data_IF_559222260939
#
_entry.id   IF_559222260939
#
_cell.length_a   1.000
_cell.length_b   1.000
_cell.length_c   1.000
_cell.angle_alpha   90.00
_cell.angle_beta   90.00
_cell.angle_gamma   90.00
#
_symmetry.space_group_name_H-M   'P 1'
#
loop_
_entity.id
_entity.type
_entity.pdbx_description
1 polymer ?
#
# COMPACT_ATOMS: atom_id res chain seq x y z
N UNK A 1 -92.58 61.21 19.25
CA UNK A 1 -92.17 61.56 20.25
C UNK A 1 -91.16 62.39 19.83
N UNK A 2 -91.52 63.09 19.25
CA UNK A 2 -90.71 65.10 19.99
C UNK A 2 -89.49 65.09 19.54
N UNK A 3 -89.10 65.99 18.51
CA UNK A 3 -88.41 67.60 18.60
C UNK A 3 -87.08 67.43 18.63
N UNK A 4 -86.46 68.44 17.72
CA UNK A 4 -87.07 69.84 16.86
C UNK A 4 -85.89 70.83 16.39
N UNK A 5 -86.29 71.35 15.47
CA UNK A 5 -85.61 72.68 14.46
C UNK A 5 -84.24 72.76 14.74
N UNK A 6 -83.46 73.35 13.78
CA UNK A 6 -83.27 74.43 14.23
C UNK A 6 -82.28 75.21 12.99
N UNK A 7 -82.50 76.17 12.07
CA UNK A 7 -82.16 76.65 10.90
C UNK A 7 -81.31 77.76 11.06
N UNK A 8 -80.50 78.59 10.31
CA UNK A 8 -79.68 79.04 10.28
C UNK A 8 -78.88 79.76 8.92
N UNK A 9 -80.14 80.57 8.63
CA UNK A 9 -79.35 81.42 7.11
C UNK A 9 -77.98 82.31 7.54
N UNK A 10 -76.89 82.36 6.72
CA UNK A 10 -75.96 83.61 7.02
C UNK A 10 -75.37 83.24 5.40
N UNK A 11 -75.53 84.15 4.45
CA UNK A 11 -75.09 85.20 3.74
C UNK A 11 -73.68 84.28 3.13
N UNK A 12 -73.90 84.70 1.90
CA UNK A 12 -72.73 84.64 0.87
C UNK A 12 -72.12 85.91 0.73
N UNK A 13 -70.86 86.67 0.80
CA UNK A 13 -70.71 87.51 -0.41
C UNK A 13 -68.69 86.96 -0.65
N UNK A 14 -68.10 87.43 -1.58
CA UNK A 14 -67.50 86.85 -2.49
C UNK A 14 -65.85 87.02 -3.13
N UNK A 15 -65.06 86.80 -3.84
CA UNK A 15 -64.32 86.76 -4.42
C UNK A 15 -62.99 86.90 -3.61
N UNK A 16 -61.92 87.03 -3.63
CA UNK A 16 -60.40 87.39 -5.07
C UNK A 16 -59.32 86.68 -4.81
N UNK A 17 -59.43 85.66 -6.20
CA UNK A 17 -57.95 85.48 -6.65
C UNK A 17 -56.42 85.32 -5.90
N UNK A 18 -56.12 83.64 -6.35
CA UNK A 18 -54.72 83.48 -6.23
C UNK A 18 -54.32 81.86 -6.74
N UNK A 19 -54.52 81.66 -7.62
CA UNK A 19 -54.52 80.49 -8.53
C UNK A 19 -53.76 80.81 -9.65
N UNK A 20 -52.38 81.15 -9.51
CA UNK A 20 -51.75 81.27 -11.05
C UNK A 20 -50.01 80.60 -11.37
N UNK A 21 -49.88 79.68 -10.03
CA UNK A 21 -48.55 79.44 -9.70
C UNK A 21 -48.14 77.75 -9.56
N UNK A 22 -49.69 76.84 -9.02
CA UNK A 22 -50.13 74.94 -8.95
C UNK A 22 -50.15 74.65 -9.62
N UNK A 23 -50.76 75.10 -11.28
CA UNK A 23 -51.65 74.77 -12.25
C UNK A 23 -50.23 74.04 -13.44
N UNK A 24 -48.97 74.68 -13.06
CA UNK A 24 -48.05 73.85 -14.43
C UNK A 24 -47.36 72.46 -14.13
N UNK A 25 -47.41 72.47 -13.20
CA UNK A 25 -46.89 71.02 -12.55
C UNK A 25 -47.33 70.27 -12.73
N UNK A 26 -48.92 70.65 -12.24
CA UNK A 26 -50.16 69.03 -12.26
C UNK A 26 -50.02 68.82 -13.98
N UNK A 27 -49.70 69.75 -14.90
CA UNK A 27 -50.15 69.76 -15.77
C UNK A 27 -48.80 68.99 -16.80
N UNK A 28 -48.03 69.36 -16.58
CA UNK A 28 -46.74 68.49 -17.05
C UNK A 28 -46.68 67.40 -16.16
N UNK A 29 -47.23 67.18 -15.33
CA UNK A 29 -46.49 65.79 -14.51
C UNK A 29 -48.14 64.83 -15.77
N UNK A 30 -48.81 65.21 -15.75
CA UNK A 30 -50.19 64.60 -17.33
C UNK A 30 -49.42 64.31 -18.28
N UNK A 31 -48.82 65.88 -18.79
CA UNK A 31 -48.04 65.14 -20.00
C UNK A 31 -47.14 64.23 -19.98
N UNK A 32 -46.25 64.02 -18.84
CA UNK A 32 -45.13 63.17 -18.65
C UNK A 32 -45.92 61.89 -18.50
N UNK A 33 -47.36 61.75 -17.95
CA UNK A 33 -47.97 60.55 -17.69
C UNK A 33 -48.66 60.27 -18.85
N UNK A 34 -48.36 60.76 -19.87
CA UNK A 34 -49.38 60.91 -21.31
C UNK A 34 -48.29 60.14 -22.45
N UNK A 35 -47.38 60.72 -22.15
CA UNK A 35 -46.03 60.77 -23.03
C UNK A 35 -45.23 59.47 -22.69
N UNK A 36 -45.76 58.62 -21.60
CA UNK A 36 -45.23 57.55 -21.31
C UNK A 36 -43.67 57.36 -20.07
N UNK A 37 -43.39 58.50 -20.12
CA UNK A 37 -42.08 58.77 -19.22
C UNK A 37 -42.31 58.54 -17.68
N UNK A 38 -43.47 58.33 -16.99
CA UNK A 38 -43.73 57.94 -15.77
C UNK A 38 -44.60 56.59 -15.75
N UNK A 39 -43.58 55.50 -15.07
CA UNK A 39 -44.36 54.16 -15.56
C UNK A 39 -45.69 53.93 -14.65
N UNK A 40 -46.66 53.86 -15.24
CA UNK A 40 -48.12 53.65 -14.14
C UNK A 40 -48.26 52.69 -13.59
N UNK A 41 -47.25 51.63 -13.59
CA UNK A 41 -47.37 50.39 -13.07
C UNK A 41 -46.15 50.65 -11.75
N UNK A 42 -46.68 50.80 -10.96
CA UNK A 42 -46.53 50.68 -9.57
C UNK A 42 -45.43 51.50 -8.93
N UNK A 43 -45.10 52.20 -7.61
CA UNK A 43 -43.70 52.76 -7.22
C UNK A 43 -42.69 51.59 -7.17
N UNK A 44 -41.80 52.14 -7.49
CA UNK A 44 -40.56 51.16 -7.98
C UNK A 44 -39.93 50.76 -6.88
N UNK A 45 -40.60 50.78 -5.76
CA UNK A 45 -39.90 49.95 -4.45
C UNK A 45 -39.23 48.99 -4.85
N UNK A 46 -37.46 49.35 -4.90
CA UNK A 46 -36.29 47.97 -4.85
C UNK A 46 -36.58 47.05 -3.93
N UNK A 47 -37.42 45.82 -4.47
CA UNK A 47 -37.28 44.49 -3.39
C UNK A 47 -36.10 43.98 -3.84
N UNK A 48 -35.19 44.16 -2.46
CA UNK A 48 -33.42 43.36 -2.25
C UNK A 48 -34.44 41.73 -3.15
N UNK A 49 -33.62 41.41 -3.46
CA UNK A 49 -33.85 39.74 -4.17
C UNK A 49 -33.43 38.98 -3.25
N UNK A 50 -34.51 38.15 -2.33
CA UNK A 50 -34.20 37.75 -1.16
C UNK A 50 -33.07 36.61 -1.90
N UNK A 51 -32.04 36.42 -0.85
CA UNK A 51 -30.68 35.46 -1.47
C UNK A 51 -31.57 33.84 -1.75
N UNK A 52 -31.18 33.09 -2.66
CA UNK A 52 -31.49 31.60 -2.87
C UNK A 52 -31.52 30.98 -1.76
N UNK A 53 -32.51 30.04 -1.03
CA UNK A 53 -32.65 29.29 -0.01
C UNK A 53 -31.10 28.15 -0.56
N UNK A 54 -30.09 27.98 0.10
CA UNK A 54 -29.08 27.39 -0.17
C UNK A 54 -29.28 25.37 -0.41
N UNK A 55 -30.43 24.92 0.41
CA UNK A 55 -31.13 23.69 1.04
C UNK A 55 -32.14 23.76 0.63
N UNK A 56 -32.87 23.75 -0.89
CA UNK A 56 -33.99 23.04 -1.51
C UNK A 56 -34.80 21.69 -1.12
N UNK A 57 -35.12 21.67 -0.03
CA UNK A 57 -35.47 19.92 0.34
C UNK A 57 -36.80 19.76 -0.57
N UNK A 58 -38.17 20.42 -0.39
CA UNK A 58 -39.09 20.47 -1.37
C UNK A 58 -38.02 19.57 -3.25
N UNK A 59 -37.64 20.32 -4.33
CA UNK A 59 -36.84 20.14 -5.06
C UNK A 59 -35.60 18.52 -5.04
N UNK A 60 -35.52 18.69 -3.55
CA UNK A 60 -34.48 17.13 -3.57
C UNK A 60 -35.36 15.98 -3.61
N UNK A 61 -36.65 15.95 -2.75
CA UNK A 61 -37.73 15.37 -2.45
C UNK A 61 -38.53 14.98 -3.50
N UNK A 62 -38.88 15.99 -4.70
CA UNK A 62 -39.44 15.89 -5.98
C UNK A 62 -38.55 15.45 -7.00
N UNK A 63 -37.28 15.68 -6.92
CA UNK A 63 -36.36 14.62 -7.49
C UNK A 63 -35.89 13.23 -7.31
N UNK A 64 -36.02 12.95 -6.01
CA UNK A 64 -35.91 11.16 -5.56
C UNK A 64 -36.84 10.50 -6.06
N UNK A 65 -38.48 11.20 -5.87
CA UNK A 65 -39.35 10.98 -6.44
C UNK A 65 -39.54 10.26 -7.80
N UNK A 66 -38.67 11.46 -8.52
CA UNK A 66 -38.66 11.42 -10.44
C UNK A 66 -37.49 10.13 -10.67
N UNK A 67 -36.95 10.00 -9.50
CA UNK A 67 -35.53 8.57 -9.99
C UNK A 67 -35.94 7.22 -9.46
N UNK A 68 -36.73 7.26 -8.53
CA UNK A 68 -37.50 6.22 -7.55
C UNK A 68 -38.21 5.72 -8.76
N UNK A 69 -37.57 4.47 -8.87
CA UNK A 69 -38.09 3.20 -10.20
C UNK A 69 -38.89 1.96 -8.81
N UNK A 70 -40.02 1.62 -9.23
CA UNK A 70 -40.75 1.19 -8.44
C UNK A 70 -40.27 -0.82 -9.54
N UNK A 71 -39.11 -0.85 -8.38
CA UNK A 71 -38.75 -2.53 -9.00
C UNK A 71 -38.87 -3.79 -7.86
N UNK A 72 -39.13 -4.86 -8.30
CA UNK A 72 -38.81 -6.46 -7.35
C UNK A 72 -37.44 -5.78 -6.63
N UNK A 73 -37.78 -6.10 -5.22
CA UNK A 73 -36.20 -6.10 -3.98
C UNK A 73 -35.34 -7.01 -5.28
N UNK A 74 -35.51 -7.88 -5.88
CA UNK A 74 -34.58 -8.84 -6.85
C UNK A 74 -34.15 -8.16 -7.83
N UNK A 75 -34.21 -7.16 -8.25
CA UNK A 75 -33.84 -6.37 -9.10
C UNK A 75 -32.64 -5.33 -8.67
N UNK A 76 -32.86 -4.74 -7.07
CA UNK A 76 -32.18 -3.80 -6.46
C UNK A 76 -31.61 -4.60 -5.64
N UNK A 77 -31.49 -5.64 -4.93
CA UNK A 77 -30.85 -6.72 -3.84
C UNK A 77 -30.02 -5.48 -3.11
N UNK A 78 -30.88 -4.32 -2.50
CA UNK A 78 -30.78 -3.27 -1.41
C UNK A 78 -30.83 -3.63 0.18
N UNK A 79 -29.96 -3.76 1.03
CA UNK A 79 -30.33 -3.74 2.28
C UNK A 79 -29.52 -2.77 3.11
N UNK A 80 -30.66 -2.31 4.08
CA UNK A 80 -30.13 -1.00 5.13
C UNK A 80 -30.30 -1.94 5.90
N UNK A 81 -28.94 -1.21 7.18
CA UNK A 81 -28.03 -1.99 8.31
C UNK A 81 -27.89 -0.11 8.55
N UNK A 82 -28.53 -0.19 9.65
CA UNK A 82 -28.25 0.85 10.38
C UNK A 82 -27.03 0.41 11.23
N UNK A 83 -25.91 1.58 11.66
CA UNK A 83 -24.78 1.44 12.02
C UNK A 83 -24.61 2.84 13.59
N UNK A 84 -25.07 2.10 15.14
CA UNK A 84 -25.47 2.93 15.98
C UNK A 84 -23.98 3.40 16.33
N UNK A 85 -22.75 2.65 16.08
CA UNK A 85 -21.14 2.90 16.42
C UNK A 85 -20.57 3.55 16.16
N UNK A 86 -20.67 4.85 15.59
CA UNK A 86 -19.80 6.22 14.83
C UNK A 86 -19.25 6.88 16.24
N UNK A 87 -18.48 6.72 16.94
CA UNK A 87 -17.84 7.36 17.93
C UNK A 87 -16.56 7.96 17.02
N UNK A 88 -16.06 8.94 18.02
CA UNK A 88 -14.99 9.82 17.29
C UNK A 88 -13.31 9.66 17.29
N UNK A 89 -13.73 8.46 18.32
CA UNK A 89 -12.07 7.14 18.45
C UNK A 89 -11.83 6.46 17.21
N UNK A 90 -12.83 6.01 16.31
CA UNK A 90 -13.42 5.25 15.70
C UNK A 90 -13.13 5.73 14.13
N UNK A 91 -12.92 7.15 13.99
CA UNK A 91 -12.87 7.72 13.05
C UNK A 91 -10.81 8.04 12.95
N UNK A 92 -10.37 8.23 14.10
CA UNK A 92 -9.07 8.00 14.05
C UNK A 92 -8.07 6.59 13.83
N UNK A 93 -9.07 5.44 14.53
CA UNK A 93 -8.45 4.24 14.08
C UNK A 93 -8.82 3.37 13.25
N UNK A 94 -8.18 3.66 12.05
CA UNK A 94 -8.64 2.31 11.08
C UNK A 94 -8.61 0.77 11.24
N UNK A 95 -8.55 0.14 12.46
CA UNK A 95 -8.60 -1.29 12.79
C UNK A 95 -10.42 -0.86 13.25
N UNK A 96 -10.61 -0.01 14.01
CA UNK A 96 -12.06 -0.32 14.48
C UNK A 96 -12.65 0.20 13.35
N UNK A 97 -12.43 1.25 12.65
CA UNK A 97 -13.36 1.13 11.48
C UNK A 97 -13.35 0.10 10.40
N UNK A 98 -12.68 -0.71 10.43
CA UNK A 98 -12.54 -2.11 9.27
C UNK A 98 -13.57 -2.57 10.24
N UNK A 99 -13.48 -3.27 11.23
CA UNK A 99 -14.04 -4.11 11.74
C UNK A 99 -16.13 -3.74 12.04
N UNK A 100 -16.06 -2.21 12.13
CA UNK A 100 -17.23 -1.86 12.01
C UNK A 100 -18.10 -2.05 10.63
N UNK A 101 -17.36 -1.11 9.23
CA UNK A 101 -17.77 -1.70 7.71
C UNK A 101 -17.81 -3.62 7.93
N UNK A 102 -17.05 -4.29 8.28
CA UNK A 102 -16.38 -5.43 7.99
C UNK A 102 -18.15 -6.40 8.72
N UNK A 103 -18.87 -5.53 10.33
CA UNK A 103 -19.84 -5.93 10.59
C UNK A 103 -21.11 -5.56 9.93
N UNK A 104 -21.09 -4.38 9.61
CA UNK A 104 -22.19 -4.11 8.62
C UNK A 104 -22.58 -5.32 7.56
N UNK A 105 -21.62 -4.80 6.99
CA UNK A 105 -22.04 -5.81 5.44
C UNK A 105 -22.17 -7.83 5.86
N UNK A 106 -21.58 -7.77 7.01
CA UNK A 106 -21.78 -9.54 7.53
C UNK A 106 -23.44 -8.94 7.61
N UNK A 107 -23.91 -8.55 8.91
CA UNK A 107 -25.05 -8.04 8.89
C UNK A 107 -25.80 -7.98 7.67
N UNK A 108 -25.78 -7.34 6.71
CA UNK A 108 -26.90 -7.13 5.21
C UNK A 108 -26.45 -7.99 4.48
N UNK A 109 -25.27 -8.83 4.71
CA UNK A 109 -25.40 -10.05 3.96
C UNK A 109 -26.18 -11.04 4.88
N UNK A 110 -26.08 -11.59 5.78
CA UNK A 110 -26.98 -12.23 6.28
C UNK A 110 -28.75 -11.91 6.24
N UNK A 111 -29.14 -10.79 6.68
CA UNK A 111 -30.72 -9.88 6.03
C UNK A 111 -30.69 -10.49 4.54
N UNK A 112 -29.68 -10.33 3.30
CA UNK A 112 -30.18 -10.53 2.49
C UNK A 112 -30.61 -12.00 1.92
N UNK A 113 -29.12 -12.98 2.50
CA UNK A 113 -29.45 -14.35 2.37
C UNK A 113 -30.79 -15.22 2.91
N UNK A 114 -31.22 -14.86 3.88
CA UNK A 114 -32.22 -15.06 4.65
C UNK A 114 -33.57 -14.51 3.83
N UNK A 115 -33.70 -12.95 2.89
CA UNK A 115 -34.67 -13.00 2.25
C UNK A 115 -34.49 -13.77 0.88
N UNK A 116 -33.55 -13.89 0.61
CA UNK A 116 -33.17 -14.72 -0.84
C UNK A 116 -33.45 -16.42 -1.24
N UNK A 117 -33.48 -17.11 0.05
CA UNK A 117 -33.89 -18.13 0.96
C UNK A 117 -35.44 -18.16 0.54
N UNK A 118 -35.66 -17.37 1.19
CA UNK A 118 -37.10 -17.14 1.08
C UNK A 118 -37.83 -17.05 0.09
N UNK A 119 -36.98 -16.42 -0.75
CA UNK A 119 -37.86 -16.46 -2.79
C UNK A 119 -37.56 -17.83 -3.25
N UNK A 120 -36.91 -18.58 -2.94
CA UNK A 120 -36.25 -19.79 -3.48
C UNK A 120 -34.92 -19.82 -4.58
N UNK A 121 -34.21 -18.65 -4.17
CA UNK A 121 -33.03 -17.96 -4.88
C UNK A 121 -32.10 -19.18 -4.44
N UNK A 122 -31.02 -19.82 -5.64
CA UNK A 122 -29.65 -20.28 -4.91
C UNK A 122 -28.97 -19.15 -4.74
N UNK A 123 -28.43 -19.20 -3.67
CA UNK A 123 -27.26 -17.74 -2.82
C UNK A 123 -25.47 -18.45 -3.10
N UNK A 124 -25.42 -19.96 -2.79
CA UNK A 124 -24.41 -20.25 -2.71
C UNK A 124 -23.71 -20.56 -4.40
N UNK A 125 -22.17 -20.28 -4.78
CA UNK A 125 -21.76 -20.61 -5.82
C UNK A 125 -21.16 -22.21 -5.53
N UNK A 126 -22.00 -23.19 -6.25
CA UNK A 126 -20.85 -24.78 -6.45
C UNK A 126 -19.60 -24.41 -6.81
N UNK A 127 -18.93 -25.51 -5.93
CA UNK A 127 -17.70 -25.58 -6.25
C UNK A 127 -17.50 -26.29 -7.67
N UNK A 128 -18.08 -26.88 -8.53
CA UNK A 128 -18.39 -27.24 -9.82
C UNK A 128 -18.57 -26.60 -11.20
N UNK A 129 -18.75 -25.07 -10.40
CA UNK A 129 -19.13 -24.12 -11.40
C UNK A 129 -17.52 -23.24 -11.87
N UNK A 130 -17.61 -23.13 -12.95
CA UNK A 130 -16.44 -22.50 -13.47
C UNK A 130 -16.90 -21.37 -14.06
N UNK A 131 -16.81 -19.91 -13.74
CA UNK A 131 -17.03 -19.02 -14.90
C UNK A 131 -15.91 -17.76 -14.56
N UNK A 132 -15.44 -16.83 -15.25
CA UNK A 132 -14.77 -16.33 -14.98
C UNK A 132 -14.72 -14.99 -13.62
N UNK A 133 -13.89 -15.52 -12.95
CA UNK A 133 -14.13 -14.72 -11.43
C UNK A 133 -12.68 -13.30 -11.59
N UNK A 134 -12.98 -12.26 -10.69
CA UNK A 134 -12.52 -10.75 -11.52
C UNK A 134 -10.71 -11.28 -10.31
N UNK A 135 -10.61 -11.94 -9.68
CA UNK A 135 -9.27 -12.37 -9.17
C UNK A 135 -8.47 -13.62 -9.71
N UNK A 136 -7.47 -13.61 -10.72
CA UNK A 136 -6.77 -14.50 -11.69
C UNK A 136 -5.34 -14.37 -10.30
N UNK A 137 -4.75 -13.69 -9.26
CA UNK A 137 -3.84 -13.58 -9.01
C UNK A 137 -3.63 -14.30 -7.26
N UNK A 138 -4.90 -15.23 -7.27
CA UNK A 138 -4.78 -15.24 -5.94
C UNK A 138 -3.89 -16.69 -5.34
N UNK A 139 -3.43 -17.49 -6.83
CA UNK A 139 -2.27 -18.14 -6.50
C UNK A 139 -0.62 -17.92 -6.56
N UNK A 140 -0.28 -16.54 -6.83
CA UNK A 140 1.06 -15.65 -6.85
C UNK A 140 0.76 -15.37 -4.98
N UNK A 141 -0.53 -15.08 -4.40
CA UNK A 141 -0.61 -14.09 -3.38
C UNK A 141 0.46 -15.87 -2.14
N UNK A 142 -0.89 -16.59 -2.46
CA UNK A 142 -0.61 -18.02 -1.69
C UNK A 142 0.88 -18.77 -1.77
N UNK A 143 1.64 -18.35 -3.01
CA UNK A 143 2.68 -18.57 -3.53
C UNK A 143 3.99 -17.78 -2.89
N UNK A 144 3.50 -16.36 -2.65
CA UNK A 144 4.44 -15.79 -1.99
C UNK A 144 4.52 -15.56 -0.26
N UNK A 145 3.75 -16.10 -0.15
CA UNK A 145 3.10 -16.40 1.46
C UNK A 145 4.36 -17.50 1.81
N UNK A 146 3.95 -19.32 0.94
CA UNK A 146 4.93 -20.05 1.06
C UNK A 146 6.25 -19.87 0.94
N UNK A 147 6.78 -19.22 0.06
CA UNK A 147 8.42 -18.61 -0.10
C UNK A 147 8.90 -17.80 0.79
N UNK A 148 8.26 -16.95 1.66
CA UNK A 148 7.77 -16.17 2.83
C UNK A 148 8.40 -17.20 3.71
N UNK A 149 7.70 -17.72 4.25
CA UNK A 149 7.44 -18.99 5.84
C UNK A 149 8.29 -20.12 5.05
N UNK A 150 9.19 -20.75 4.15
CA UNK A 150 10.11 -21.04 3.51
C UNK A 150 11.42 -20.51 3.92
N UNK A 151 11.91 -19.20 3.49
CA UNK A 151 12.94 -18.75 3.89
C UNK A 151 13.05 -18.13 5.19
N UNK A 152 12.00 -17.85 5.80
CA UNK A 152 12.20 -17.73 7.51
C UNK A 152 12.65 -19.36 8.19
N UNK A 153 11.54 -20.11 8.07
CA UNK A 153 12.56 -21.48 8.44
C UNK A 153 13.72 -21.87 8.12
N UNK A 154 14.42 -21.29 6.74
CA UNK A 154 15.73 -21.90 6.51
C UNK A 154 16.61 -21.37 7.26
N UNK A 155 16.50 -19.66 7.66
CA UNK A 155 16.92 -18.67 8.46
C UNK A 155 17.04 -19.34 10.01
N UNK A 156 16.25 -19.31 9.97
CA UNK A 156 16.08 -20.31 11.92
C UNK A 156 16.55 -21.37 11.86
N UNK A 157 16.41 -22.20 11.04
CA UNK A 157 17.88 -23.53 10.75
C UNK A 157 18.81 -23.09 10.80
N UNK A 158 19.71 -22.91 9.83
CA UNK A 158 20.78 -21.87 9.73
C UNK A 158 21.20 -21.53 11.10
N UNK A 159 20.46 -20.35 11.94
CA UNK A 159 20.78 -19.78 12.84
C UNK A 159 21.04 -21.08 14.28
N UNK A 160 20.29 -21.61 14.33
CA UNK A 160 20.08 -23.33 15.08
C UNK A 160 21.62 -23.36 14.85
N UNK A 161 21.52 -24.07 13.60
CA UNK A 161 23.04 -24.71 13.09
C UNK A 161 24.53 -23.98 13.68
N UNK A 162 24.46 -23.00 13.24
CA UNK A 162 26.22 -21.96 13.81
C UNK A 162 25.73 -22.20 15.04
N UNK A 163 24.80 -21.80 16.30
CA UNK A 163 24.82 -21.95 17.32
C UNK A 163 25.36 -23.58 18.04
N UNK A 164 24.82 -24.59 17.53
CA UNK A 164 25.46 -25.71 17.09
C UNK A 164 27.09 -26.27 17.33
N UNK A 165 27.17 -26.01 16.18
CA UNK A 165 28.67 -25.52 15.69
C UNK A 165 29.28 -24.90 16.58
N UNK A 166 29.01 -24.01 17.16
CA UNK A 166 29.75 -22.68 18.14
C UNK A 166 29.91 -23.75 19.52
N UNK A 167 28.41 -24.10 19.69
CA UNK A 167 28.70 -25.12 21.01
C UNK A 167 29.52 -26.13 21.24
N UNK A 168 29.87 -27.06 20.13
CA UNK A 168 30.44 -28.01 20.31
C UNK A 168 31.96 -27.88 20.02
N UNK A 169 32.54 -26.62 19.51
CA UNK A 169 33.60 -25.87 19.45
C UNK A 169 34.03 -25.59 20.75
N UNK A 170 33.59 -25.03 21.14
CA UNK A 170 33.70 -24.53 22.89
C UNK A 170 33.59 -25.93 23.74
N UNK A 171 32.79 -26.82 23.57
CA UNK A 171 32.74 -27.99 24.06
C UNK A 171 34.23 -28.72 24.09
N UNK A 172 34.21 -28.97 22.72
CA UNK A 172 35.89 -29.49 22.29
C UNK A 172 37.07 -28.99 22.98
N UNK A 173 37.33 -27.47 22.92
CA UNK A 173 38.15 -26.80 23.23
C UNK A 173 38.53 -26.72 24.59
N UNK A 174 37.00 -26.75 25.86
CA UNK A 174 37.21 -27.50 27.16
C UNK A 174 37.68 -28.69 27.58
N UNK A 175 36.85 -29.94 26.71
CA UNK A 175 37.52 -31.18 26.66
C UNK A 175 39.08 -31.29 26.45
N UNK A 176 39.66 -31.08 25.13
CA UNK A 176 40.93 -30.68 25.04
C UNK A 176 41.82 -30.13 26.36
N UNK A 177 41.16 -29.00 27.07
CA UNK A 177 41.99 -28.40 28.12
C UNK A 177 42.04 -29.37 29.06
N UNK A 178 41.27 -30.00 29.46
CA UNK A 178 40.76 -30.41 30.93
C UNK A 178 42.03 -31.78 30.07
N UNK A 179 42.16 -32.78 29.47
CA UNK A 179 42.88 -33.36 29.26
C UNK A 179 44.10 -32.83 29.42
N UNK A 180 44.96 -31.74 28.69
CA UNK A 180 46.15 -31.15 29.21
C UNK A 180 46.44 -30.57 30.07
N UNK A 181 44.93 -30.09 31.05
CA UNK A 181 46.13 -30.14 32.44
C UNK A 181 45.89 -31.00 33.48
N UNK A 182 44.96 -32.74 32.96
CA UNK A 182 45.38 -33.80 33.69
C UNK A 182 46.53 -34.28 33.38
N UNK A 183 46.83 -34.48 32.74
CA UNK A 183 48.18 -34.90 31.89
C UNK A 183 49.73 -33.78 32.56
N UNK A 184 49.11 -32.41 33.08
CA UNK A 184 50.36 -31.04 33.34
C UNK A 184 50.43 -31.99 35.19
N UNK A 185 49.36 -32.27 35.40
CA UNK A 185 49.10 -32.83 36.75
C UNK A 185 49.88 -33.81 37.35
N UNK A 186 49.48 -34.77 35.96
CA UNK A 186 50.08 -36.72 36.47
C UNK A 186 51.38 -36.21 36.63
N UNK A 187 52.11 -35.34 35.17
CA UNK A 187 53.46 -34.57 34.85
C UNK A 187 54.05 -34.37 36.07
N UNK A 188 53.42 -33.23 37.17
CA UNK A 188 53.60 -32.73 38.58
C UNK A 188 53.87 -33.78 39.07
N UNK A 189 52.96 -34.32 39.60
CA UNK A 189 53.23 -36.08 40.61
C UNK A 189 54.15 -36.77 39.99
N UNK A 190 55.40 -36.83 39.70
CA UNK A 190 56.19 -37.40 39.44
C UNK A 190 56.40 -38.78 38.45
N UNK A 191 55.12 -39.44 38.15
CA UNK A 191 54.79 -40.39 37.24
C UNK A 191 55.04 -40.14 35.52
N UNK A 192 56.94 -40.33 35.63
CA UNK A 192 57.45 -39.50 34.15
C UNK A 192 57.13 -41.01 33.26
N UNK A 193 57.39 -42.38 33.86
CA UNK A 193 57.20 -43.57 32.93
C UNK A 193 56.21 -44.02 31.99
N UNK A 194 55.20 -43.72 32.72
CA UNK A 194 53.53 -44.50 32.37
C UNK A 194 53.09 -42.61 31.20
N UNK A 195 53.89 -41.55 30.83
CA UNK A 195 53.94 -40.64 29.87
C UNK A 195 54.65 -40.35 28.96
N UNK A 196 55.24 -41.22 29.11
CA UNK A 196 56.24 -41.15 27.41
C UNK A 196 55.61 -42.03 26.62
N UNK A 197 54.58 -43.51 27.40
CA UNK A 197 54.31 -44.29 26.63
C UNK A 197 52.90 -43.56 26.04
N UNK A 198 52.31 -42.74 26.42
CA UNK A 198 51.25 -41.88 25.76
C UNK A 198 51.24 -41.01 25.25
N UNK A 199 52.40 -40.46 24.94
CA UNK A 199 52.45 -39.05 24.17
C UNK A 199 52.97 -40.28 22.78
N UNK A 200 54.03 -40.75 22.69
CA UNK A 200 54.45 -42.07 21.89
C UNK A 200 53.31 -42.57 20.92
N UNK A 201 52.22 -43.04 21.53
CA UNK A 201 51.25 -43.79 20.71
C UNK A 201 50.30 -42.32 20.10
N UNK A 202 50.40 -41.17 20.55
CA UNK A 202 49.55 -39.80 20.53
C UNK A 202 50.03 -39.52 19.10
N UNK A 203 51.64 -39.87 19.01
CA UNK A 203 52.60 -39.44 17.94
C UNK A 203 52.15 -40.08 16.37
N UNK A 204 51.97 -41.91 16.98
CA UNK A 204 51.91 -42.52 16.22
C UNK A 204 50.54 -42.35 15.30
N UNK A 205 49.50 -42.32 16.15
CA UNK A 205 48.22 -42.03 15.46
C UNK A 205 47.62 -40.79 14.29
N UNK A 206 49.13 -39.79 14.84
CA UNK A 206 48.67 -38.33 13.83
C UNK A 206 50.11 -39.15 12.54
N UNK A 207 50.72 -40.00 12.40
CA UNK A 207 51.47 -40.09 11.74
C UNK A 207 50.84 -41.61 10.33
N UNK A 208 49.80 -42.34 11.23
CA UNK A 208 48.93 -43.34 10.47
C UNK A 208 47.72 -42.92 9.60
N UNK A 209 47.75 -41.39 10.11
CA UNK A 209 46.26 -40.65 9.15
C UNK A 209 46.68 -40.01 7.36
N UNK A 210 48.08 -39.98 7.11
CA UNK A 210 49.49 -40.16 6.41
C UNK A 210 49.37 -40.82 5.06
N UNK A 211 48.71 -42.12 5.57
CA UNK A 211 48.93 -43.20 4.69
C UNK A 211 48.17 -43.75 3.68
N UNK A 212 46.90 -43.25 3.73
CA UNK A 212 45.61 -44.57 3.18
C UNK A 212 45.25 -44.13 2.02
N UNK A 213 45.84 -45.00 0.67
CA UNK A 213 45.40 -44.86 -0.24
C UNK A 213 43.61 -44.67 -0.24
N UNK A 214 42.81 -43.43 -0.78
CA UNK A 214 41.82 -43.44 -0.76
C UNK A 214 41.25 -43.19 -2.23
N UNK A 215 40.60 -44.02 -2.97
CA UNK A 215 39.91 -44.33 -4.34
C UNK A 215 40.47 -43.15 -4.82
N UNK A 216 40.40 -42.52 -6.16
CA UNK A 216 39.99 -41.57 -7.23
C UNK A 216 38.90 -41.52 -7.21
N UNK A 217 37.81 -40.73 -6.66
CA UNK A 217 36.72 -39.79 -7.29
C UNK A 217 36.40 -38.59 -5.93
N UNK A 218 37.34 -38.33 -5.34
CA UNK A 218 37.03 -37.34 -4.57
C UNK A 218 37.63 -35.86 -4.52
N UNK A 219 38.86 -35.66 -5.48
CA UNK A 219 39.82 -34.30 -5.53
C UNK A 219 39.18 -33.01 -6.12
N UNK A 220 37.78 -32.84 -6.95
CA UNK A 220 37.43 -32.03 -7.44
C UNK A 220 36.99 -30.52 -6.86
N UNK A 221 37.11 -31.10 -5.62
CA UNK A 221 36.97 -29.60 -4.58
C UNK A 221 37.07 -29.03 -3.91
N UNK A 222 38.44 -29.32 -3.82
CA UNK A 222 39.69 -28.90 -3.32
C UNK A 222 40.67 -28.02 -4.00
N UNK A 223 40.52 -27.98 -5.55
CA UNK A 223 40.77 -26.95 -6.59
C UNK A 223 39.89 -25.84 -7.09
N UNK A 224 39.27 -25.71 -6.40
CA UNK A 224 38.12 -24.80 -6.49
C UNK A 224 38.10 -23.19 -5.52
N UNK A 225 38.87 -23.74 -4.71
CA UNK A 225 39.39 -22.85 -3.43
C UNK A 225 40.46 -22.21 -3.72
N UNK A 226 41.33 -22.75 -4.44
CA UNK A 226 42.51 -21.68 -5.45
C UNK A 226 42.08 -21.12 -6.44
N UNK A 227 40.87 -21.24 -7.19
CA UNK A 227 40.45 -20.79 -8.52
C UNK A 227 39.75 -19.48 -7.37
N UNK A 228 39.13 -19.35 -6.27
CA UNK A 228 38.53 -18.39 -5.92
C UNK A 228 39.47 -17.46 -5.45
N UNK A 229 40.66 -17.81 -5.04
CA UNK A 229 41.96 -16.34 -4.52
C UNK A 229 42.48 -16.52 -5.77
N UNK A 230 43.21 -17.34 -6.59
CA UNK A 230 43.58 -16.58 -8.13
C UNK A 230 42.45 -15.39 -8.50
N UNK A 231 41.31 -15.62 -8.52
CA UNK A 231 40.39 -14.85 -9.47
C UNK A 231 39.97 -13.66 -8.41
N UNK A 232 39.99 -13.37 -7.39
CA UNK A 232 40.19 -12.35 -6.60
C UNK A 232 41.59 -11.57 -6.33
N UNK A 233 42.83 -12.15 -6.64
CA UNK A 233 43.59 -11.58 -6.96
C UNK A 233 44.43 -11.08 -8.31
N UNK A 234 43.23 -11.73 -9.03
CA UNK A 234 43.35 -11.09 -10.09
C UNK A 234 42.41 -9.80 -10.73
N UNK A 235 41.24 -9.79 -9.71
CA UNK A 235 40.74 -8.65 -9.79
C UNK A 235 40.88 -7.45 -8.65
N UNK A 236 41.46 -7.67 -7.44
CA UNK A 236 42.35 -7.12 -6.75
C UNK A 236 43.87 -6.96 -6.45
N UNK A 237 44.32 -7.58 -7.52
CA UNK A 237 46.00 -7.65 -6.76
C UNK A 237 45.93 -8.92 -5.61
N UNK A 238 47.26 -9.28 -5.99
CA UNK A 238 48.17 -9.75 -4.20
C UNK A 238 48.61 -8.65 -3.87
N UNK A 239 48.29 -8.03 -2.23
CA UNK A 239 49.19 -7.35 -2.01
C UNK A 239 49.64 -5.94 -1.71
N UNK A 240 48.60 -4.79 -2.33
CA UNK A 240 48.26 -3.54 -2.23
C UNK A 240 47.30 -2.68 -2.44
N UNK A 241 47.08 -1.10 -1.58
CA UNK A 241 45.95 -0.30 -1.62
C UNK A 241 45.77 0.06 -3.47
N UNK A 242 45.27 -0.78 -4.21
CA UNK A 242 44.31 -0.17 -5.51
C UNK A 242 43.24 0.19 -5.32
N UNK A 243 43.52 1.68 -5.17
CA UNK A 243 42.65 3.10 -5.70
C UNK A 243 41.49 2.38 -5.78
N UNK A 244 40.48 2.21 -4.64
CA UNK A 244 38.63 2.28 -5.06
C UNK A 244 38.49 1.24 -5.30
N UNK A 245 39.13 0.28 -5.54
CA UNK A 245 38.44 -1.04 -6.37
C UNK A 245 38.02 -1.90 -5.67
N UNK A 246 38.19 -2.12 -4.27
CA UNK A 246 37.39 -2.80 -3.52
C UNK A 246 36.14 -2.30 -2.72
N UNK A 247 35.60 -1.57 -3.67
CA UNK A 247 34.12 -0.75 -3.60
C UNK A 247 32.98 -1.66 -4.22
N UNK A 248 31.90 -2.03 -3.94
CA UNK A 248 30.49 -2.86 -4.46
C UNK A 248 29.94 -1.93 -5.77
N UNK A 249 30.16 -2.21 -6.65
CA UNK A 249 29.99 -2.21 -8.00
C UNK A 249 28.58 -3.03 -8.26
N UNK A 250 27.73 -2.45 -9.49
CA UNK A 250 26.44 -3.26 -9.64
C UNK A 250 26.79 -4.64 -9.55
N UNK A 251 27.88 -5.41 -10.35
CA UNK A 251 28.02 -6.63 -11.06
C UNK A 251 28.38 -7.41 -9.21
N UNK A 252 28.59 -6.61 -8.27
CA UNK A 252 28.82 -7.31 -6.83
C UNK A 252 27.94 -7.86 -6.21
N UNK A 253 26.69 -6.73 -6.61
CA UNK A 253 25.30 -6.77 -5.95
C UNK A 253 24.38 -7.83 -6.33
N UNK A 254 24.69 -8.16 -7.55
CA UNK A 254 24.07 -9.48 -8.25
C UNK A 254 24.59 -10.71 -8.41
N UNK A 255 25.79 -10.90 -7.98
CA UNK A 255 26.32 -11.79 -7.32
C UNK A 255 25.58 -12.38 -5.56
N UNK A 256 25.44 -11.00 -4.92
CA UNK A 256 24.61 -12.01 -3.85
C UNK A 256 23.33 -12.70 -3.85
N UNK A 257 22.76 -11.75 -5.05
CA UNK A 257 21.19 -12.57 -5.28
C UNK A 257 21.42 -13.73 -6.03
N UNK A 258 22.70 -13.97 -6.96
CA UNK A 258 22.48 -15.49 -7.40
C UNK A 258 23.93 -16.18 -7.12
N UNK A 259 23.96 -16.93 -5.84
CA UNK A 259 24.96 -17.56 -5.83
C UNK A 259 25.57 -18.79 -6.56
N UNK A 260 26.79 -18.44 -7.37
CA UNK A 260 27.16 -19.46 -8.05
C UNK A 260 26.91 -19.48 -9.46
N UNK A 261 27.15 -20.54 -10.59
CA UNK A 261 27.44 -20.80 -11.90
C UNK A 261 26.12 -20.65 -12.93
N UNK A 262 24.75 -20.15 -12.30
CA UNK A 262 23.91 -19.21 -12.74
C UNK A 262 23.83 -18.16 -13.42
N UNK A 263 24.75 -16.93 -12.63
CA UNK A 263 25.00 -15.72 -13.14
C UNK A 263 26.26 -15.69 -14.53
N UNK A 264 26.88 -16.90 -14.72
CA UNK A 264 27.88 -17.14 -15.51
C UNK A 264 26.64 -17.49 -16.84
N UNK A 265 25.70 -18.51 -16.71
CA UNK A 265 25.43 -19.25 -17.57
C UNK A 265 24.27 -18.21 -18.39
N UNK A 266 23.47 -17.36 -18.15
CA UNK A 266 23.05 -15.75 -18.12
C UNK A 266 23.60 -14.87 -19.10
N UNK A 267 24.98 -14.75 -18.49
CA UNK A 267 26.00 -13.83 -19.71
C UNK A 267 26.33 -14.35 -20.80
N UNK A 268 25.99 -15.85 -20.76
CA UNK A 268 26.75 -16.55 -22.20
C UNK A 268 25.80 -16.29 -23.66
N UNK A 269 24.54 -15.91 -23.89
CA UNK A 269 23.75 -15.68 -24.77
C UNK A 269 23.53 -14.59 -25.06
N UNK A 270 24.42 -13.32 -25.35
CA UNK A 270 23.80 -12.33 -25.92
C UNK A 270 25.23 -11.51 -26.59
N UNK A 271 25.59 -12.32 -27.46
CA UNK A 271 26.77 -10.72 -28.48
C UNK A 271 27.07 -11.53 -30.12
N UNK A 272 26.10 -11.23 -31.11
CA UNK A 272 26.32 -11.73 -32.12
C UNK A 272 27.03 -10.72 -32.50
N UNK A 273 28.36 -10.96 -32.77
CA UNK A 273 29.18 -10.07 -33.61
C UNK A 273 28.68 -9.97 -34.94
N UNK A 274 28.10 -9.03 -34.95
CA UNK A 274 28.11 -8.02 -36.43
C UNK A 274 28.76 -7.28 -36.43
N UNK A 275 29.60 -7.75 -37.51
CA UNK A 275 31.17 -7.02 -37.83
C UNK A 275 30.17 -6.23 -39.26
N UNK A 276 30.12 -4.32 -38.62
CA UNK A 276 29.71 -3.61 -39.65
C UNK A 276 30.98 -3.32 -40.63
N UNK A 277 31.54 -3.96 -41.55
CA UNK A 277 32.06 -3.33 -42.50
C UNK A 277 31.99 -1.65 -42.91
N UNK A 278 32.46 -0.43 -42.45
CA UNK A 278 32.77 0.55 -42.64
C UNK A 278 33.60 0.82 -44.45
N UNK A 279 32.61 0.70 -45.54
CA UNK A 279 33.10 0.91 -46.71
C UNK A 279 33.40 2.85 -46.83
N UNK A 280 34.38 2.45 -46.66
CA UNK A 280 34.67 4.22 -47.59
C UNK A 280 34.79 4.42 -48.69
N UNK A 281 33.95 4.62 -49.54
CA UNK A 281 34.20 5.06 -50.93
C UNK A 281 35.37 6.41 -51.08
N UNK A 282 36.05 5.87 -52.01
CA UNK A 282 37.15 7.09 -52.28
C UNK A 282 36.00 8.32 -53.42
N UNK A 283 36.69 9.54 -53.10
CA UNK A 283 36.42 11.02 -53.94
C UNK A 283 37.00 10.79 -55.15
N UNK A 284 36.33 11.17 -56.53
CA UNK A 284 37.18 11.03 -57.41
C UNK A 284 37.58 12.50 -56.98
N UNK A 285 39.52 12.47 -57.95
CA UNK A 285 39.05 14.05 -58.63
C UNK A 285 39.78 13.16 -59.97
#
# INVERSE_FOLDING_TARGET
MSTTDDDVNARILPAIESEEESSDSDRELQIAFDEGLLKTDKLNYIVEKKRPIINKKAELEDKVKKLAMNLTWLETLDVQVNNDHLNEKVLSDDFEREIIFYKQAEKAAQIAVSRLRGMGVRVFRPTDYYAEMIRQRMAEIEESKQKLEAIRRIREEKSLQLKCKRRLVIERKQSEKKILAEAVKKHRKGVKSHLDAMLSNAKRIQDTEVGIKRSEKGRMREKNKRFRRVARDKKFGFGGQKKRSKKNDKNSFEEIATPGSLARKLKGHHFGAHVLKSGAKPKKK
#
